data_IF_801058836030
#
_entry.id   IF_801058836030
#
_cell.length_a   1.000
_cell.length_b   1.000
_cell.length_c   1.000
_cell.angle_alpha   90.00
_cell.angle_beta   90.00
_cell.angle_gamma   90.00
#
_symmetry.space_group_name_H-M   'P 1'
#
loop_
_entity.id
_entity.type
_entity.pdbx_description
1 polymer ?
#
# COMPACT_ATOMS: atom_id res chain seq x y z
N UNK A 1 -47.46 10.22 28.75
CA UNK A 1 -48.87 10.80 28.76
C UNK A 1 -48.26 12.08 29.81
N UNK A 2 -47.39 13.27 29.38
CA UNK A 2 -47.25 14.56 30.45
C UNK A 2 -48.39 15.09 30.99
N UNK A 3 -49.91 15.08 30.58
CA UNK A 3 -50.62 15.40 31.26
C UNK A 3 -52.13 14.59 31.62
N UNK A 4 -52.73 14.79 32.63
CA UNK A 4 -53.79 13.78 33.35
C UNK A 4 -54.77 13.38 31.91
N UNK A 5 -55.49 14.61 31.65
CA UNK A 5 -56.44 14.52 30.70
C UNK A 5 -56.21 13.71 29.14
N UNK A 6 -54.80 13.34 29.05
CA UNK A 6 -54.77 12.58 27.86
C UNK A 6 -54.31 10.81 27.87
N UNK A 7 -55.41 9.90 28.02
CA UNK A 7 -56.14 8.63 28.22
C UNK A 7 -55.79 7.72 27.27
N UNK A 8 -55.87 8.38 25.38
CA UNK A 8 -56.31 7.15 24.71
C UNK A 8 -55.04 7.87 23.67
N UNK A 9 -54.26 7.42 23.24
CA UNK A 9 -53.44 7.54 22.48
C UNK A 9 -53.06 6.26 21.52
N UNK A 10 -53.23 7.15 20.67
CA UNK A 10 -52.43 6.04 19.01
C UNK A 10 -51.33 6.51 18.45
N UNK A 11 -50.01 6.00 18.65
CA UNK A 11 -48.98 5.87 17.76
C UNK A 11 -48.85 4.97 16.52
N UNK A 12 -48.65 5.82 15.75
CA UNK A 12 -48.52 5.17 14.17
C UNK A 12 -46.99 5.67 13.56
N UNK A 13 -46.69 4.85 12.87
CA UNK A 13 -45.68 4.71 11.68
C UNK A 13 -45.84 5.20 10.78
N UNK A 14 -45.13 5.52 9.95
CA UNK A 14 -45.04 5.82 8.59
C UNK A 14 -43.19 5.77 7.94
N UNK A 15 -43.02 5.15 6.82
CA UNK A 15 -41.95 4.70 6.40
C UNK A 15 -41.74 5.70 4.80
N UNK A 16 -40.77 5.67 4.05
CA UNK A 16 -40.91 5.75 2.40
C UNK A 16 -40.77 3.94 1.57
N UNK A 17 -40.39 3.74 0.77
CA UNK A 17 -40.92 2.85 -0.05
C UNK A 17 -39.71 1.73 0.09
N UNK A 18 -38.49 2.14 0.86
CA UNK A 18 -37.39 0.54 1.23
C UNK A 18 -37.33 -0.20 2.77
N UNK A 19 -38.78 0.20 3.51
CA UNK A 19 -39.42 -0.06 4.67
C UNK A 19 -41.11 -0.53 4.39
N UNK A 20 -41.00 -1.71 4.47
CA UNK A 20 -42.43 -2.41 4.64
C UNK A 20 -43.18 -2.30 6.23
N UNK A 21 -44.06 -1.73 6.40
CA UNK A 21 -44.85 -1.18 7.76
C UNK A 21 -45.35 -2.51 7.93
N UNK A 22 -45.39 -3.42 8.91
CA UNK A 22 -46.07 -4.08 8.97
C UNK A 22 -47.17 -3.98 10.09
N UNK A 23 -46.95 -3.35 10.99
CA UNK A 23 -47.71 -2.74 11.95
C UNK A 23 -47.30 -1.52 12.40
N UNK A 24 -48.44 -0.67 11.56
CA UNK A 24 -48.93 0.67 11.14
C UNK A 24 -49.18 1.56 12.42
N UNK A 25 -49.82 1.32 13.30
CA UNK A 25 -50.48 1.38 14.59
C UNK A 25 -50.47 0.77 15.69
N UNK A 26 -50.72 1.47 16.63
CA UNK A 26 -50.91 0.69 17.91
C UNK A 26 -51.54 1.58 18.84
N UNK A 27 -52.81 1.13 19.94
CA UNK A 27 -53.67 2.10 20.79
C UNK A 27 -52.78 1.94 21.60
N UNK A 28 -52.91 2.79 22.91
CA UNK A 28 -52.26 2.48 24.20
C UNK A 28 -53.39 3.42 25.01
N UNK A 29 -53.45 2.33 26.74
CA UNK A 29 -53.83 3.86 27.59
C UNK A 29 -53.33 4.10 28.52
N UNK A 30 -53.76 5.25 28.93
CA UNK A 30 -52.71 5.57 30.52
C UNK A 30 -53.85 5.55 31.42
N UNK A 31 -53.33 5.43 32.68
CA UNK A 31 -54.61 5.64 33.94
C UNK A 31 -54.16 7.11 34.49
N UNK A 32 -52.86 7.59 34.24
CA UNK A 32 -52.52 8.68 34.87
C UNK A 32 -51.20 9.36 33.83
N UNK A 33 -50.34 9.87 34.29
CA UNK A 33 -49.30 10.36 33.87
C UNK A 33 -48.32 9.46 33.93
N UNK A 34 -47.90 8.92 32.61
CA UNK A 34 -46.49 8.08 32.99
C UNK A 34 -45.64 8.10 31.11
N UNK A 35 -45.14 6.70 31.45
CA UNK A 35 -44.54 6.41 30.15
C UNK A 35 -44.81 4.74 29.91
N UNK A 36 -44.99 4.84 28.45
CA UNK A 36 -44.92 3.68 28.06
C UNK A 36 -44.33 2.59 27.06
N UNK A 37 -43.68 1.74 26.65
CA UNK A 37 -43.05 1.36 25.94
C UNK A 37 -44.10 1.00 24.59
N UNK A 38 -43.55 1.27 23.62
CA UNK A 38 -44.91 0.56 22.07
C UNK A 38 -44.00 0.03 20.93
N UNK A 39 -44.18 -1.32 20.62
CA UNK A 39 -43.34 -2.10 19.40
C UNK A 39 -44.05 -1.75 18.33
N UNK A 40 -43.46 -1.07 17.58
CA UNK A 40 -44.03 -1.80 15.56
C UNK A 40 -43.05 -1.89 14.71
N UNK A 41 -43.95 -2.80 14.05
CA UNK A 41 -42.75 -3.84 13.61
C UNK A 41 -42.59 -3.94 12.10
N UNK A 42 -41.81 -3.12 11.48
CA UNK A 42 -41.38 -2.89 10.13
C UNK A 42 -40.39 -3.93 9.52
N UNK A 43 -40.57 -4.43 7.84
CA UNK A 43 -39.84 -5.31 7.37
C UNK A 43 -38.93 -4.21 6.34
N UNK A 44 -37.28 -4.26 6.25
CA UNK A 44 -36.32 -3.76 5.43
C UNK A 44 -36.67 -4.23 4.22
N UNK A 45 -36.77 -3.71 3.15
CA UNK A 45 -36.97 -4.23 1.68
C UNK A 45 -34.87 -4.11 1.48
N UNK A 46 -34.74 -5.50 0.37
CA UNK A 46 -33.64 -5.23 -0.51
C UNK A 46 -32.84 -4.18 -0.99
N UNK A 47 -33.31 -2.95 -0.71
CA UNK A 47 -32.84 -1.96 -0.94
C UNK A 47 -32.03 -0.94 -0.06
N UNK A 48 -30.73 -0.74 -0.38
CA UNK A 48 -29.37 -0.19 0.48
C UNK A 48 -29.75 1.29 0.48
N UNK A 49 -29.56 1.82 1.17
CA UNK A 49 -29.77 3.60 1.71
C UNK A 49 -29.89 4.10 2.85
N UNK A 50 -30.20 5.72 2.89
CA UNK A 50 -31.41 5.70 3.73
C UNK A 50 -32.32 5.88 3.59
N UNK A 51 -33.24 5.41 4.69
CA UNK A 51 -34.76 5.72 5.25
C UNK A 51 -35.21 6.56 6.45
N UNK A 52 -36.33 7.45 6.21
CA UNK A 52 -36.65 7.92 6.96
C UNK A 52 -38.19 7.69 7.80
N UNK A 53 -37.77 7.26 8.64
CA UNK A 53 -38.95 7.19 10.11
C UNK A 53 -39.94 7.94 10.55
N UNK A 54 -40.92 7.99 10.46
CA UNK A 54 -41.68 9.03 11.24
C UNK A 54 -43.34 8.26 12.10
N UNK A 55 -42.89 8.55 13.30
CA UNK A 55 -43.45 8.08 14.39
C UNK A 55 -44.40 9.32 14.77
N UNK A 56 -46.11 9.26 15.06
CA UNK A 56 -46.52 10.06 15.42
C UNK A 56 -47.91 9.67 16.43
N UNK A 57 -47.61 9.93 17.01
CA UNK A 57 -48.31 9.99 18.66
C UNK A 57 -49.61 11.25 18.83
N UNK A 58 -50.92 10.65 18.68
CA UNK A 58 -52.27 11.56 18.87
C UNK A 58 -52.93 11.02 19.75
N UNK A 59 -53.89 12.32 20.22
CA UNK A 59 -54.95 12.07 21.66
C UNK A 59 -55.51 13.23 21.65
N UNK A 60 -56.79 12.77 20.92
CA UNK A 60 -57.90 14.05 20.52
C UNK A 60 -56.82 15.10 19.64
N UNK A 61 -57.08 16.50 20.13
CA UNK A 61 -55.86 16.89 19.29
C UNK A 61 -54.77 17.54 19.64
N UNK A 62 -54.24 16.89 20.86
CA UNK A 62 -52.46 16.75 20.83
C UNK A 62 -52.23 16.30 19.95
N UNK A 63 -51.09 16.27 19.52
CA UNK A 63 -50.45 15.90 18.24
C UNK A 63 -48.69 15.27 18.62
N UNK A 64 -47.98 14.68 18.76
CA UNK A 64 -46.17 14.53 18.48
C UNK A 64 -45.68 13.72 17.94
N UNK A 65 -44.91 14.46 17.11
CA UNK A 65 -44.38 13.93 15.66
C UNK A 65 -43.12 13.85 16.04
N UNK A 66 -42.51 12.91 15.56
CA UNK A 66 -41.01 12.42 15.86
C UNK A 66 -40.65 11.89 14.25
N UNK A 67 -39.33 12.13 13.53
CA UNK A 67 -38.60 11.33 12.53
C UNK A 67 -37.03 11.36 12.72
N UNK A 68 -36.86 10.39 12.47
CA UNK A 68 -35.78 9.75 12.47
C UNK A 68 -35.14 8.96 10.92
N UNK A 69 -33.81 9.03 10.74
CA UNK A 69 -33.41 8.47 9.74
C UNK A 69 -32.77 6.98 10.25
N UNK A 70 -32.72 6.18 9.52
CA UNK A 70 -32.25 5.07 9.12
C UNK A 70 -31.23 4.23 8.15
N UNK A 71 -30.32 3.85 8.41
CA UNK A 71 -29.32 3.48 7.31
C UNK A 71 -29.40 1.96 6.81
N UNK A 72 -29.83 1.86 6.13
CA UNK A 72 -30.10 0.51 5.96
C UNK A 72 -28.67 -0.01 4.55
N UNK A 73 -27.99 -0.87 5.62
CA UNK A 73 -27.05 -1.28 5.36
C UNK A 73 -26.75 -3.08 4.38
N UNK A 74 -25.87 -3.39 3.81
CA UNK A 74 -25.57 -4.76 3.82
C UNK A 74 -25.20 -5.27 4.71
N UNK A 75 -25.32 -6.32 5.69
CA UNK A 75 -24.78 -6.80 7.15
C UNK A 75 -23.57 -7.76 6.48
N UNK A 76 -23.70 -8.37 5.41
CA UNK A 76 -22.02 -8.95 5.48
C UNK A 76 -21.01 -8.01 4.91
N UNK A 77 -19.83 -8.50 4.95
CA UNK A 77 -18.65 -8.09 4.43
C UNK A 77 -18.68 -8.06 2.62
N UNK A 78 -17.94 -6.68 2.35
CA UNK A 78 -17.89 -7.64 1.01
C UNK A 78 -17.11 -8.64 0.42
N UNK A 79 -17.44 -9.24 -0.79
CA UNK A 79 -16.82 -10.87 -1.11
C UNK A 79 -16.29 -10.41 -2.25
N UNK A 80 -14.51 -9.99 -2.66
CA UNK A 80 -14.43 -9.88 -4.11
C UNK A 80 -13.83 -11.47 -4.49
N UNK A 81 -14.15 -11.85 -5.90
CA UNK A 81 -13.18 -12.66 -6.48
C UNK A 81 -12.02 -12.15 -7.65
N UNK A 82 -11.68 -12.90 -7.29
CA UNK A 82 -10.53 -12.70 -8.59
C UNK A 82 -10.40 -13.91 -9.39
N UNK A 83 -10.38 -13.62 -10.47
CA UNK A 83 -9.88 -14.72 -11.80
C UNK A 83 -9.09 -14.09 -12.50
N UNK A 84 -7.80 -15.11 -12.19
CA UNK A 84 -6.86 -14.16 -13.09
C UNK A 84 -6.14 -15.72 -14.57
N UNK A 85 -5.87 -15.30 -15.43
CA UNK A 85 -5.69 -16.43 -16.16
C UNK A 85 -4.64 -15.85 -17.53
N UNK A 86 -3.53 -16.91 -17.97
CA UNK A 86 -2.70 -16.33 -19.04
C UNK A 86 -3.20 -16.65 -20.04
N UNK A 87 -3.04 -16.14 -21.33
CA UNK A 87 -3.96 -16.24 -22.61
C UNK A 87 -2.81 -16.30 -23.34
N UNK A 88 -2.52 -17.16 -23.87
CA UNK A 88 -1.29 -16.99 -25.37
C UNK A 88 -1.95 -16.02 -26.61
N UNK A 89 -0.63 -15.93 -27.38
CA UNK A 89 -1.03 -15.04 -29.27
C UNK A 89 -2.07 -16.19 -29.35
N UNK A 90 -3.70 -15.35 -30.05
CA UNK A 90 -4.45 -16.31 -30.48
C UNK A 90 -5.08 -17.44 -29.56
N UNK A 91 -5.41 -17.08 -28.49
CA UNK A 91 -6.27 -17.96 -27.60
C UNK A 91 -7.26 -16.93 -27.32
N UNK A 92 -8.65 -17.97 -27.03
CA UNK A 92 -9.23 -17.07 -26.63
C UNK A 92 -10.36 -17.65 -25.41
N UNK A 93 -10.62 -16.77 -24.31
CA UNK A 93 -11.17 -17.46 -23.48
C UNK A 93 -12.48 -16.46 -23.09
N UNK A 94 -13.36 -17.56 -22.50
CA UNK A 94 -14.69 -17.19 -21.89
C UNK A 94 -14.52 -16.94 -20.59
N UNK A 95 -14.75 -15.13 -20.10
CA UNK A 95 -15.46 -15.26 -18.06
C UNK A 95 -16.37 -15.17 -18.29
N UNK A 96 -17.02 -15.99 -16.97
CA UNK A 96 -18.00 -15.65 -16.53
C UNK A 96 -18.27 -15.08 -15.43
N UNK A 97 -19.02 -13.79 -15.38
CA UNK A 97 -19.52 -13.28 -14.25
C UNK A 97 -20.86 -13.40 -13.28
N UNK A 98 -20.79 -14.30 -12.98
CA UNK A 98 -21.47 -14.68 -11.89
C UNK A 98 -21.50 -14.49 -10.55
N UNK A 99 -21.34 -13.08 -10.23
CA UNK A 99 -21.29 -12.78 -9.07
C UNK A 99 -23.47 -12.29 -8.65
N UNK A 100 -23.40 -13.21 -7.74
CA UNK A 100 -25.24 -13.29 -7.16
C UNK A 100 -24.27 -11.67 -5.74
N UNK A 101 -25.16 -10.86 -5.79
CA UNK A 101 -25.59 -9.77 -4.32
C UNK A 101 -25.99 -8.36 -5.14
N UNK A 102 -26.41 -8.04 -3.64
CA UNK A 102 -26.89 -6.46 -4.37
C UNK A 102 -25.50 -5.22 -4.69
N UNK A 103 -25.50 -4.92 -5.71
CA UNK A 103 -24.60 -4.20 -6.32
C UNK A 103 -23.24 -4.86 -7.00
N UNK A 104 -23.25 -5.63 -7.57
CA UNK A 104 -22.06 -6.27 -7.76
C UNK A 104 -21.67 -5.62 -8.61
N UNK A 105 -20.36 -5.30 -8.81
CA UNK A 105 -19.37 -4.73 -9.60
C UNK A 105 -18.25 -5.40 -9.86
N UNK A 106 -17.71 -5.37 -11.25
CA UNK A 106 -16.66 -6.04 -12.23
C UNK A 106 -15.59 -5.43 -12.70
N UNK A 107 -14.06 -5.42 -12.79
CA UNK A 107 -13.65 -4.73 -13.34
C UNK A 107 -12.68 -6.21 -14.18
N UNK A 108 -12.44 -5.96 -15.58
CA UNK A 108 -11.62 -6.69 -16.69
C UNK A 108 -10.53 -5.94 -16.59
N UNK A 109 -9.24 -6.65 -16.30
CA UNK A 109 -8.09 -5.66 -16.18
C UNK A 109 -7.35 -6.89 -17.28
N UNK A 110 -6.24 -6.35 -18.37
CA UNK A 110 -5.53 -7.09 -19.41
C UNK A 110 -4.39 -6.51 -19.44
N UNK A 111 -3.76 -7.19 -19.23
CA UNK A 111 -2.17 -6.61 -19.26
C UNK A 111 -1.05 -7.13 -20.32
N UNK A 112 0.01 -6.77 -20.51
CA UNK A 112 1.04 -7.84 -20.68
C UNK A 112 2.37 -8.31 -19.93
N UNK A 113 1.72 -7.96 -18.98
CA UNK A 113 2.57 -8.29 -16.95
C UNK A 113 1.74 -9.15 -16.69
N UNK A 114 2.74 -9.85 -15.74
CA UNK A 114 1.77 -10.99 -14.70
C UNK A 114 0.74 -10.42 -13.87
N UNK A 115 -0.71 -10.25 -13.82
CA UNK A 115 -1.76 -9.76 -13.06
C UNK A 115 -0.88 -9.57 -11.39
N UNK A 116 -0.97 -8.35 -10.95
CA UNK A 116 -0.31 -7.76 -9.72
C UNK A 116 -1.38 -7.93 -8.79
N UNK A 117 -2.75 -7.60 -9.17
CA UNK A 117 -3.92 -7.31 -8.58
C UNK A 117 -3.76 -5.64 -7.68
N UNK A 118 -2.94 -5.15 -8.43
CA UNK A 118 -2.72 -3.49 -8.07
C UNK A 118 -3.93 -2.59 -7.99
N UNK A 119 -4.69 -2.94 -8.63
CA UNK A 119 -6.17 -1.64 -8.70
C UNK A 119 -7.00 -2.50 -6.99
N UNK A 120 -6.91 -3.77 -6.88
CA UNK A 120 -7.39 -3.30 -5.12
C UNK A 120 -6.96 -3.09 -4.25
N UNK A 121 -5.75 -3.17 -4.38
CA UNK A 121 -4.70 -2.13 -3.78
C UNK A 121 -4.26 -1.00 -3.76
N UNK A 122 -4.92 -0.48 -4.81
CA UNK A 122 -4.22 1.35 -4.69
C UNK A 122 -4.75 1.82 -3.67
N UNK A 123 -6.08 1.80 -3.07
CA UNK A 123 -6.48 2.76 -1.61
C UNK A 123 -5.72 2.42 -0.89
N UNK A 124 -4.84 1.18 -0.49
CA UNK A 124 -3.92 1.11 0.45
C UNK A 124 -1.99 1.54 -0.05
N UNK A 125 -2.22 1.67 -1.07
CA UNK A 125 -1.00 2.12 -1.21
C UNK A 125 -1.09 3.81 -1.43
N UNK A 126 -2.39 4.39 -2.51
CA UNK A 126 -2.06 5.62 -2.06
C UNK A 126 -2.72 6.45 -0.66
N UNK A 127 -1.79 6.12 0.65
CA UNK A 127 -2.48 6.95 2.07
C UNK A 127 -1.33 7.68 2.22
N UNK A 128 -1.80 8.85 3.00
CA UNK A 128 -1.43 9.77 3.59
C UNK A 128 -0.17 9.11 4.17
N UNK A 129 1.24 9.65 4.12
CA UNK A 129 2.66 8.94 4.76
C UNK A 129 2.55 9.32 6.71
N UNK A 130 2.38 8.42 7.18
CA UNK A 130 2.91 8.91 8.98
C UNK A 130 3.64 8.11 9.37
N UNK A 131 4.27 8.37 10.00
CA UNK A 131 5.07 7.59 11.31
C UNK A 131 6.98 8.39 10.76
N UNK A 132 7.66 7.49 11.11
CA UNK A 132 9.40 7.57 11.16
C UNK A 132 9.94 7.74 9.61
N UNK A 133 10.86 8.36 9.68
CA UNK A 133 11.76 8.36 8.14
C UNK A 133 11.41 7.26 7.06
N UNK A 134 11.82 5.97 8.17
CA UNK A 134 11.55 4.82 7.28
C UNK A 134 10.02 4.56 6.91
N UNK A 135 9.03 4.60 7.55
CA UNK A 135 7.70 4.69 7.46
C UNK A 135 7.04 5.70 6.38
N UNK A 136 7.20 6.91 6.42
CA UNK A 136 6.98 8.05 5.43
C UNK A 136 7.12 7.38 3.93
N UNK A 137 8.47 7.16 3.89
CA UNK A 137 8.89 6.69 2.83
C UNK A 137 9.00 5.64 2.24
N UNK A 138 8.84 4.48 2.88
CA UNK A 138 7.78 3.24 2.66
C UNK A 138 6.43 3.31 2.00
N UNK A 139 5.60 4.80 2.43
CA UNK A 139 4.41 4.48 2.39
C UNK A 139 4.36 5.75 0.50
N UNK A 140 5.50 6.53 0.19
CA UNK A 140 5.86 7.03 -0.95
C UNK A 140 6.21 6.35 -1.93
N UNK A 141 6.92 5.01 -1.52
CA UNK A 141 7.71 4.68 -2.51
C UNK A 141 7.42 3.84 -3.33
N UNK A 142 6.16 3.60 -3.02
CA UNK A 142 5.29 2.71 -4.34
C UNK A 142 4.88 3.51 -5.37
N UNK A 143 4.30 4.62 -4.59
CA UNK A 143 3.61 5.75 -5.11
C UNK A 143 4.23 6.28 -6.32
N UNK A 144 5.59 6.59 -6.27
CA UNK A 144 6.26 6.87 -7.74
C UNK A 144 5.79 6.30 -8.92
N UNK A 145 5.63 4.95 -8.54
CA UNK A 145 5.85 4.04 -9.73
C UNK A 145 4.10 3.16 -10.30
N UNK A 146 3.17 3.86 -9.40
CA UNK A 146 1.77 3.42 -9.34
C UNK A 146 1.64 3.83 -10.96
N UNK A 147 1.12 5.06 -11.55
CA UNK A 147 1.04 5.61 -12.35
C UNK A 147 1.84 4.76 -14.47
N UNK A 148 2.42 4.27 -13.74
CA UNK A 148 3.61 3.29 -14.88
C UNK A 148 2.83 1.79 -14.99
N UNK A 149 2.41 1.58 -14.12
CA UNK A 149 1.89 -0.16 -13.89
C UNK A 149 0.46 -0.20 -13.64
N UNK A 150 -0.42 1.00 -13.54
CA UNK A 150 -1.99 1.10 -13.83
C UNK A 150 -2.37 2.09 -14.29
N UNK A 151 -3.77 2.17 -15.04
CA UNK A 151 -4.62 3.63 -14.77
C UNK A 151 -5.11 3.73 -14.11
N UNK A 152 -3.93 5.08 -12.98
CA UNK A 152 -5.19 6.32 -12.08
C UNK A 152 -5.45 7.28 -12.67
N UNK A 153 -6.83 7.58 -11.70
CA UNK A 153 -7.54 8.29 -11.72
C UNK A 153 -7.23 9.57 -11.46
N UNK A 154 -7.51 10.89 -12.23
CA UNK A 154 -6.69 12.62 -12.05
C UNK A 154 -6.60 12.76 -10.42
N UNK A 155 -7.23 12.25 -9.43
CA UNK A 155 -7.88 12.16 -8.69
C UNK A 155 -6.20 11.85 -7.65
N UNK A 156 -6.54 10.38 -8.16
CA UNK A 156 -5.10 9.35 -7.10
C UNK A 156 -4.04 9.93 -7.90
N UNK A 157 -3.88 10.49 -9.08
CA UNK A 157 -2.36 10.93 -9.53
C UNK A 157 -1.92 12.35 -9.07
N UNK A 158 -3.17 13.00 -8.86
CA UNK A 158 -2.67 14.25 -7.50
C UNK A 158 -2.29 14.03 -6.29
N UNK A 159 -3.58 13.14 -5.71
CA UNK A 159 -2.83 12.49 -4.37
C UNK A 159 -1.89 12.21 -4.19
N UNK A 160 -1.13 10.89 -4.97
CA UNK A 160 0.35 10.79 -5.20
C UNK A 160 1.03 11.58 -5.12
N UNK A 161 1.47 12.76 -6.40
CA UNK A 161 1.93 13.69 -6.24
C UNK A 161 2.25 14.24 -4.89
N UNK A 162 1.23 14.69 -4.40
CA UNK A 162 1.11 15.73 -3.02
C UNK A 162 1.98 15.04 -1.96
N UNK A 163 1.82 13.51 -2.26
CA UNK A 163 1.80 13.00 -1.07
C UNK A 163 3.88 12.82 -1.16
N UNK A 164 4.11 12.91 -2.23
CA UNK A 164 5.69 12.38 -2.54
C UNK A 164 6.07 13.60 -2.50
N UNK A 165 5.83 14.74 -2.81
CA UNK A 165 6.15 16.04 -2.28
C UNK A 165 6.10 16.31 -0.92
N UNK A 166 5.22 16.31 -0.28
CA UNK A 166 4.96 16.72 0.74
C UNK A 166 6.04 15.63 1.80
N UNK A 167 6.40 14.59 1.53
CA UNK A 167 7.54 13.45 1.87
C UNK A 167 8.83 14.09 1.34
N UNK A 168 9.27 14.42 0.48
CA UNK A 168 10.77 15.06 0.12
C UNK A 168 10.92 16.10 1.22
N UNK A 169 9.98 17.07 1.10
CA UNK A 169 10.03 18.19 2.36
C UNK A 169 9.96 17.89 3.24
N UNK A 170 9.70 17.29 4.13
CA UNK A 170 9.73 16.38 4.99
C UNK A 170 10.81 15.96 5.61
N UNK A 171 11.14 15.34 4.61
CA UNK A 171 13.00 14.36 5.00
C UNK A 171 13.90 15.49 5.43
N UNK A 172 13.94 16.65 5.07
CA UNK A 172 14.90 17.29 5.48
C UNK A 172 14.87 17.73 7.04
N UNK A 173 13.71 17.27 7.75
CA UNK A 173 13.81 17.41 9.08
C UNK A 173 14.68 15.94 9.98
N UNK A 174 14.87 15.17 9.23
CA UNK A 174 15.41 13.58 9.76
C UNK A 174 16.89 13.62 9.05
N UNK A 175 17.40 14.47 7.87
CA UNK A 175 18.88 14.15 7.80
C UNK A 175 19.60 15.19 8.75
N UNK A 176 20.49 14.59 9.27
CA UNK A 176 21.70 14.87 10.05
C UNK A 176 22.66 16.07 9.35
N UNK A 177 23.78 16.64 10.07
CA UNK A 177 24.78 17.77 9.88
C UNK A 177 25.27 16.76 9.02
N UNK A 178 25.89 15.17 9.22
CA UNK A 178 26.57 14.64 8.68
C UNK A 178 26.27 14.07 7.11
N UNK A 179 25.24 14.56 7.05
CA UNK A 179 24.45 13.90 5.59
C UNK A 179 23.52 12.18 5.79
N UNK A 180 23.62 12.09 6.45
CA UNK A 180 22.70 10.59 6.79
C UNK A 180 21.20 11.10 7.58
N UNK A 181 20.69 9.94 7.71
CA UNK A 181 19.16 9.92 7.86
C UNK A 181 18.89 9.03 9.31
N UNK A 182 17.94 10.32 10.39
CA UNK A 182 17.49 9.09 11.44
C UNK A 182 16.68 8.57 11.30
N UNK A 183 16.30 8.05 12.10
CA UNK A 183 14.49 7.35 12.32
C UNK A 183 13.44 8.19 12.61
N UNK A 184 13.94 9.00 13.44
CA UNK A 184 12.94 10.37 14.22
C UNK A 184 13.41 11.63 14.00
N UNK A 185 12.52 12.62 13.95
CA UNK A 185 13.18 13.82 13.83
C UNK A 185 13.80 14.75 15.25
N UNK A 186 14.57 15.23 14.81
CA UNK A 186 15.07 15.47 17.10
C UNK A 186 15.70 14.48 17.41
N UNK A 187 16.03 13.23 16.37
CA UNK A 187 17.47 12.65 16.70
C UNK A 187 18.70 12.78 16.81
N UNK A 188 19.70 12.34 17.51
CA UNK A 188 21.28 12.53 17.00
C UNK A 188 21.92 11.32 16.46
N UNK A 189 20.72 9.95 16.34
CA UNK A 189 21.59 8.71 15.95
C UNK A 189 20.87 8.61 14.45
N UNK A 190 21.74 8.34 14.10
CA UNK A 190 21.92 8.11 12.16
C UNK A 190 21.64 6.56 12.19
N UNK A 191 20.64 6.50 10.97
CA UNK A 191 20.77 4.76 10.79
C UNK A 191 21.01 4.62 8.88
N UNK A 192 22.00 3.64 8.75
CA UNK A 192 23.04 3.60 8.03
C UNK A 192 21.46 2.38 6.75
N UNK A 193 20.93 2.10 7.45
CA UNK A 193 19.71 1.37 6.57
C UNK A 193 18.56 2.56 6.05
N UNK A 194 18.13 3.41 6.87
CA UNK A 194 16.73 4.60 6.49
C UNK A 194 17.43 5.61 5.80
N UNK A 195 19.47 5.73 5.91
CA UNK A 195 19.93 6.82 5.55
C UNK A 195 20.18 6.22 3.46
N UNK A 196 20.18 5.17 3.34
CA UNK A 196 20.39 4.32 2.24
C UNK A 196 19.37 4.51 1.68
N UNK A 197 18.30 4.19 2.34
CA UNK A 197 16.55 3.64 1.74
C UNK A 197 16.37 5.22 0.87
N UNK A 198 16.02 6.06 2.25
CA UNK A 198 15.94 7.51 1.56
C UNK A 198 16.67 8.11 0.63
N UNK A 199 17.89 7.69 0.33
CA UNK A 199 18.55 8.38 -0.57
C UNK A 199 18.03 7.54 -1.71
N UNK A 200 18.06 6.09 -1.97
CA UNK A 200 17.27 5.52 -3.17
C UNK A 200 16.41 6.39 -3.24
N UNK A 201 14.94 6.22 -2.60
CA UNK A 201 13.92 6.74 -2.94
C UNK A 201 14.48 8.50 -3.64
N UNK A 202 14.79 9.40 -2.87
CA UNK A 202 15.33 10.63 -3.53
C UNK A 202 15.75 10.34 -5.22
N UNK A 203 16.89 9.41 -5.12
CA UNK A 203 17.65 9.06 -6.65
C UNK A 203 16.63 8.82 -7.57
N UNK A 204 15.35 8.00 -7.06
CA UNK A 204 14.32 7.36 -8.16
C UNK A 204 13.28 8.58 -8.57
N UNK A 205 12.83 9.79 -7.35
CA UNK A 205 11.91 10.48 -7.15
C UNK A 205 12.55 11.67 -8.44
N UNK A 206 13.56 11.73 -8.48
CA UNK A 206 14.35 13.06 -8.85
C UNK A 206 14.61 12.14 -10.61
N UNK A 207 14.85 11.22 -10.85
CA UNK A 207 14.55 10.29 -12.28
C UNK A 207 13.31 10.74 -12.56
N UNK A 208 12.44 10.51 -12.20
CA UNK A 208 10.63 10.97 -12.33
C UNK A 208 10.48 12.03 -12.43
N UNK A 209 11.29 12.87 -12.13
CA UNK A 209 11.03 14.71 -12.30
C UNK A 209 10.76 15.48 -11.38
N UNK A 210 10.58 14.87 -9.98
CA UNK A 210 10.73 15.51 -8.95
C UNK A 210 11.65 16.34 -8.75
N UNK A 211 11.29 17.68 -7.71
CA UNK A 211 12.46 18.51 -7.40
C UNK A 211 12.81 17.80 -6.03
N UNK A 212 14.17 17.62 -6.42
CA UNK A 212 15.02 17.01 -5.22
C UNK A 212 15.82 18.73 -4.50
N UNK A 213 16.50 18.61 -2.90
CA UNK A 213 17.19 19.94 -3.09
C UNK A 213 18.63 19.40 -2.94
N UNK A 214 19.35 20.31 -3.94
CA UNK A 214 20.35 19.51 -4.14
C UNK A 214 21.40 19.16 -3.30
N UNK A 215 21.51 19.90 -2.15
CA UNK A 215 22.12 20.49 -0.90
C UNK A 215 21.93 18.50 0.00
N UNK A 216 20.38 18.78 -0.01
CA UNK A 216 20.00 17.56 0.74
C UNK A 216 20.25 16.26 0.11
N UNK A 217 20.06 15.95 -1.17
CA UNK A 217 20.88 14.68 -1.97
C UNK A 217 22.66 14.69 -1.89
N UNK A 218 23.29 15.88 -2.22
CA UNK A 218 24.87 15.57 -2.02
C UNK A 218 25.41 15.63 -1.10
N UNK A 219 24.79 15.55 0.12
CA UNK A 219 25.39 15.11 1.20
C UNK A 219 25.19 13.72 2.01
N UNK A 220 23.92 13.69 1.71
CA UNK A 220 23.20 12.11 1.57
C UNK A 220 24.33 11.07 0.68
N UNK A 221 24.28 11.65 -0.56
CA UNK A 221 25.64 10.69 -0.97
C UNK A 221 26.49 10.86 -0.73
N UNK A 222 27.30 11.97 -0.68
CA UNK A 222 28.58 11.88 0.41
C UNK A 222 28.35 10.95 1.72
N UNK A 223 27.21 11.11 2.51
CA UNK A 223 27.78 10.12 3.63
C UNK A 223 27.34 8.53 3.44
N UNK A 224 26.55 8.59 2.14
CA UNK A 224 26.91 6.65 1.55
C UNK A 224 28.20 6.47 1.11
N UNK A 225 29.13 7.41 0.27
CA UNK A 225 30.70 6.61 0.30
C UNK A 225 31.66 7.10 1.19
N UNK A 226 31.49 7.39 1.98
CA UNK A 226 32.01 7.18 3.21
C UNK A 226 31.88 6.11 3.84
N UNK A 227 30.64 5.74 4.11
CA UNK A 227 30.55 4.80 5.23
C UNK A 227 30.62 3.60 4.01
N UNK A 228 30.56 3.60 2.83
CA UNK A 228 31.36 2.47 1.81
C UNK A 228 32.68 1.86 1.70
N UNK A 229 33.43 3.53 2.15
CA UNK A 229 34.65 3.50 2.34
C UNK A 229 35.25 2.79 3.76
N UNK A 230 34.45 3.38 4.71
CA UNK A 230 34.50 2.55 6.07
C UNK A 230 34.27 1.08 6.57
N UNK A 231 33.44 0.54 5.64
CA UNK A 231 32.83 -0.89 5.58
C UNK A 231 33.88 -1.46 5.67
N UNK A 232 33.93 -2.47 7.32
CA UNK A 232 34.49 -3.81 7.18
C UNK A 232 33.56 -4.70 7.07
N UNK A 233 33.92 -6.37 6.95
CA UNK A 233 33.45 -7.65 7.10
C UNK A 233 32.72 -7.52 8.15
N UNK A 234 31.42 -8.01 8.35
CA UNK A 234 30.54 -7.87 9.12
C UNK A 234 29.44 -9.23 8.96
N UNK A 235 28.47 -9.05 9.84
CA UNK A 235 27.75 -9.96 9.46
C UNK A 235 26.76 -10.24 7.82
N UNK A 236 26.00 -10.90 8.47
CA UNK A 236 24.80 -11.19 6.53
C UNK A 236 24.57 -9.99 6.65
N UNK A 237 23.49 -9.34 7.72
CA UNK A 237 23.09 -7.86 7.62
C UNK A 237 23.88 -6.61 6.79
N UNK A 238 24.99 -6.74 7.54
CA UNK A 238 26.42 -6.13 7.23
C UNK A 238 26.62 -5.76 5.90
N UNK A 239 26.77 -7.35 5.35
CA UNK A 239 26.78 -7.60 3.51
C UNK A 239 25.83 -6.65 2.61
N UNK A 240 24.59 -7.46 3.21
CA UNK A 240 23.25 -6.48 2.37
C UNK A 240 23.21 -5.23 2.67
N UNK A 241 23.68 -4.03 3.34
CA UNK A 241 23.47 -2.87 3.99
C UNK A 241 24.37 -2.33 3.15
N UNK A 242 25.70 -2.97 3.04
CA UNK A 242 26.74 -2.51 1.87
C UNK A 242 26.83 -2.56 0.53
N UNK A 243 25.79 -3.83 0.40
CA UNK A 243 25.75 -3.95 -1.18
C UNK A 243 24.49 -3.35 -1.66
N UNK A 244 23.77 -2.77 -0.38
CA UNK A 244 22.75 -1.88 -0.96
C UNK A 244 23.26 -0.13 -1.29
N UNK A 245 23.85 -0.44 -0.34
CA UNK A 245 24.70 1.26 -0.25
C UNK A 245 25.29 1.64 -1.45
N UNK A 246 26.32 0.46 -1.94
CA UNK A 246 27.21 0.83 -3.58
C UNK A 246 26.13 0.91 -4.34
N UNK A 247 24.80 -0.42 -4.50
CA UNK A 247 24.07 0.02 -5.80
C UNK A 247 23.22 1.17 -5.73
N UNK A 248 22.64 2.05 -4.61
CA UNK A 248 22.09 3.35 -4.23
C UNK A 248 23.35 4.21 -5.54
N UNK A 249 24.75 4.16 -4.65
CA UNK A 249 25.46 4.98 -5.13
C UNK A 249 25.42 5.15 -6.31
N UNK A 250 25.67 3.51 -7.54
CA UNK A 250 26.13 3.82 -8.58
C UNK A 250 24.87 3.78 -9.43
N UNK A 251 23.74 3.87 -8.93
CA UNK A 251 22.05 4.10 -9.21
C UNK A 251 22.51 5.58 -9.65
N UNK A 252 22.79 6.64 -8.71
CA UNK A 252 22.70 7.91 -8.39
C UNK A 252 24.47 8.49 -9.33
N UNK A 253 24.75 7.21 -10.98
CA UNK A 253 25.80 7.57 -11.72
C UNK A 253 26.99 8.15 -10.36
N UNK A 254 27.44 7.51 -9.23
CA UNK A 254 28.87 7.70 -8.40
C UNK A 254 28.87 6.80 -8.27
N UNK A 255 29.29 5.59 -8.85
CA UNK A 255 29.20 4.52 -8.54
C UNK A 255 30.97 4.46 -7.59
N UNK A 256 31.04 3.91 -6.36
CA UNK A 256 32.18 3.80 -5.47
C UNK A 256 33.09 2.43 -5.50
N UNK A 257 34.05 2.35 -6.87
CA UNK A 257 35.14 1.32 -7.76
C UNK A 257 35.58 0.55 -6.76
N UNK A 258 36.08 1.83 -5.73
CA UNK A 258 37.04 1.20 -4.48
C UNK A 258 35.94 0.20 -3.35
N UNK A 259 35.61 0.81 -2.94
CA UNK A 259 34.90 -0.03 -2.27
C UNK A 259 33.91 -1.68 -2.79
N UNK A 260 33.26 -1.38 -3.75
CA UNK A 260 32.64 -2.43 -4.54
C UNK A 260 34.28 -3.38 -5.15
N UNK A 261 35.03 -3.58 -5.35
CA UNK A 261 36.16 -4.21 -5.50
C UNK A 261 36.94 -4.41 -4.42
N UNK A 262 36.49 -3.78 -2.93
CA UNK A 262 37.27 -4.63 -1.54
C UNK A 262 35.71 -5.30 -1.41
N UNK A 263 34.62 -4.99 -1.60
CA UNK A 263 33.49 -6.39 -1.03
C UNK A 263 33.76 -7.13 -2.10
N UNK A 264 33.87 -7.20 -3.24
CA UNK A 264 33.88 -8.42 -4.56
C UNK A 264 35.06 -9.68 -4.01
N UNK A 265 36.28 -9.02 -3.29
CA UNK A 265 36.97 -10.06 -2.97
C UNK A 265 36.51 -10.76 -1.65
N UNK A 266 35.56 -10.67 -0.93
CA UNK A 266 35.30 -11.16 0.46
C UNK A 266 34.19 -12.15 -0.10
N UNK A 267 34.38 -13.83 0.85
CA UNK A 267 33.94 -14.33 1.20
C UNK A 267 32.17 -13.85 1.38
N UNK A 268 31.08 -14.11 0.61
CA UNK A 268 29.84 -13.82 1.04
C UNK A 268 29.35 -14.96 1.82
N UNK A 269 28.51 -14.46 3.07
CA UNK A 269 27.11 -15.17 3.82
C UNK A 269 26.11 -14.83 2.77
N UNK A 270 26.00 -13.55 2.81
CA UNK A 270 24.83 -13.70 2.18
C UNK A 270 24.40 -13.91 0.55
N UNK A 271 23.65 -14.46 -0.48
CA UNK A 271 24.05 -14.43 -1.91
C UNK A 271 23.20 -13.30 -2.59
N UNK A 272 22.03 -12.47 -1.34
CA UNK A 272 21.13 -11.21 -2.04
C UNK A 272 22.31 -10.05 -2.00
N UNK A 273 23.27 -10.00 -1.60
CA UNK A 273 24.28 -9.08 -1.33
C UNK A 273 24.90 -9.08 -2.80
N UNK A 274 25.19 -10.23 -2.67
CA UNK A 274 26.35 -10.78 -4.37
C UNK A 274 25.49 -10.46 -5.56
N UNK A 275 24.02 -10.44 -5.48
CA UNK A 275 23.08 -10.44 -6.91
C UNK A 275 23.26 -8.40 -6.76
N UNK A 276 22.88 -7.86 -5.39
CA UNK A 276 22.58 -6.72 -5.79
C UNK A 276 24.53 -5.55 -5.71
N UNK A 277 25.48 -6.54 -5.45
CA UNK A 277 26.62 -5.56 -5.89
C UNK A 277 26.81 -6.21 -7.27
N UNK A 278 26.17 -7.41 -7.71
CA UNK A 278 26.27 -7.54 -9.54
C UNK A 278 25.54 -6.10 -10.22
N UNK A 279 24.35 -5.70 -9.84
CA UNK A 279 23.39 -4.68 -10.43
C UNK A 279 24.23 -3.05 -10.22
N UNK A 280 24.95 -3.13 -9.13
CA UNK A 280 25.94 -2.07 -8.85
C UNK A 280 26.88 -2.17 -9.89
N UNK A 281 27.37 -2.89 -9.94
CA UNK A 281 28.90 -3.19 -11.08
C UNK A 281 28.23 -2.84 -13.04
N UNK A 282 26.81 -3.27 -13.21
CA UNK A 282 26.24 -3.63 -14.25
C UNK A 282 25.51 -1.65 -14.66
N UNK A 283 24.96 -1.28 -13.81
CA UNK A 283 24.76 0.20 -13.59
C UNK A 283 26.37 1.04 -13.98
N UNK A 284 27.34 0.53 -13.08
CA UNK A 284 28.66 1.43 -14.04
C UNK A 284 29.46 0.84 -14.43
N UNK A 285 28.67 -0.13 -15.70
CA UNK A 285 29.23 -0.06 -17.07
C UNK A 285 30.25 -1.64 -16.83
N UNK A 286 30.05 -2.48 -15.85
CA UNK A 286 30.70 -3.21 -15.91
C UNK A 286 29.94 -5.06 -16.06
N UNK A 287 29.42 -4.90 -16.98
CA UNK A 287 28.71 -6.17 -16.93
C UNK A 287 29.61 -7.46 -17.09
N UNK A 288 30.79 -7.27 -17.15
CA UNK A 288 31.65 -9.31 -17.20
C UNK A 288 31.58 -9.22 -15.89
N UNK A 289 32.19 -8.09 -14.50
CA UNK A 289 32.06 -8.37 -13.62
C UNK A 289 30.98 -8.75 -12.74
N UNK A 290 29.49 -8.43 -13.05
CA UNK A 290 28.64 -8.50 -12.54
C UNK A 290 28.14 -10.05 -12.66
N UNK A 291 27.84 -10.50 -14.27
CA UNK A 291 27.80 -12.10 -14.40
C UNK A 291 28.91 -13.15 -13.51
N UNK A 292 30.23 -12.60 -13.88
CA UNK A 292 30.90 -13.71 -12.67
C UNK A 292 30.46 -13.80 -11.66
N UNK A 293 29.62 -12.43 -10.28
CA UNK A 293 29.68 -12.25 -9.67
C UNK A 293 27.99 -13.82 -9.75
N UNK A 294 27.33 -13.64 -10.13
CA UNK A 294 26.11 -14.08 -10.33
C UNK A 294 25.86 -15.83 -10.62
N UNK A 295 27.23 -16.21 -11.74
CA UNK A 295 26.96 -17.11 -12.25
C UNK A 295 26.82 -18.44 -11.56
N UNK A 296 26.87 -18.75 -10.26
CA UNK A 296 26.59 -19.79 -9.65
C UNK A 296 25.71 -19.63 -8.50
N UNK A 297 24.72 -18.31 -8.48
CA UNK A 297 23.92 -17.89 -7.66
C UNK A 297 22.61 -18.25 -7.85
N UNK A 298 22.18 -19.29 -6.54
CA UNK A 298 20.22 -19.45 -6.90
C UNK A 298 19.82 -18.29 -7.82
N UNK A 299 18.91 -18.30 -8.85
CA UNK A 299 17.85 -17.46 -8.90
C UNK A 299 16.74 -16.37 -8.08
N UNK A 300 16.49 -17.08 -7.56
CA UNK A 300 15.85 -16.86 -6.61
C UNK A 300 16.13 -17.25 -4.91
N UNK A 301 15.06 -16.20 -4.21
CA UNK A 301 15.14 -16.54 -2.47
C UNK A 301 14.26 -17.50 -2.14
N UNK A 302 14.83 -18.12 -0.79
CA UNK A 302 14.09 -19.50 -0.24
C UNK A 302 12.97 -18.60 0.35
N UNK A 303 11.69 -19.14 0.55
CA UNK A 303 10.91 -18.37 1.38
C UNK A 303 11.10 -18.12 3.14
N UNK A 304 11.45 -16.61 3.61
CA UNK A 304 11.49 -16.46 4.77
C UNK A 304 10.87 -15.00 4.75
N UNK A 305 10.72 -14.66 6.37
CA UNK A 305 9.97 -13.45 6.84
C UNK A 305 10.88 -13.04 7.83
N UNK A 306 11.50 -11.75 7.83
CA UNK A 306 12.01 -11.13 8.87
C UNK A 306 11.71 -9.73 9.54
N UNK A 307 11.44 -9.55 10.37
CA UNK A 307 10.35 -8.62 11.24
C UNK A 307 11.24 -7.29 12.10
N UNK A 308 12.34 -7.38 11.67
CA UNK A 308 12.98 -6.39 11.88
C UNK A 308 14.79 -6.04 11.35
N UNK A 309 15.14 -4.65 11.49
CA UNK A 309 17.00 -5.14 10.72
C UNK A 309 16.66 -4.37 9.66
N UNK A 310 16.79 -5.46 8.12
CA UNK A 310 16.65 -5.00 7.18
C UNK A 310 15.59 -5.48 6.48
N UNK A 311 14.20 -6.01 7.07
CA UNK A 311 13.21 -6.10 7.05
C UNK A 311 12.77 -6.87 6.36
N UNK A 312 13.79 -7.91 5.60
CA UNK A 312 13.71 -9.36 4.77
C UNK A 312 12.41 -10.53 4.81
N UNK A 313 12.74 -10.51 3.27
CA UNK A 313 11.48 -11.48 3.09
C UNK A 313 12.02 -12.24 1.58
N UNK A 314 11.62 -13.51 1.50
CA UNK A 314 11.81 -13.96 0.00
C UNK A 314 11.27 -12.70 -1.26
N UNK A 315 10.16 -12.25 -0.87
CA UNK A 315 9.50 -11.25 -1.75
C UNK A 315 10.24 -10.38 -2.38
N UNK A 316 11.00 -9.40 -0.66
CA UNK A 316 11.99 -8.34 -1.02
C UNK A 316 13.45 -8.83 -2.28
N UNK A 317 13.92 -9.93 -1.47
CA UNK A 317 14.73 -10.71 -2.23
C UNK A 317 14.73 -11.00 -3.75
N UNK A 318 13.58 -11.46 -3.80
CA UNK A 318 13.35 -11.86 -5.59
C UNK A 318 13.23 -10.74 -6.17
N UNK A 319 12.93 -9.54 -5.61
CA UNK A 319 12.75 -7.86 -5.84
C UNK A 319 14.25 -7.37 -6.42
N UNK A 320 15.20 -7.71 -5.64
CA UNK A 320 16.82 -7.23 -5.82
C UNK A 320 16.94 -8.27 -6.71
N UNK A 321 17.35 -9.43 -6.84
CA UNK A 321 17.72 -10.49 -7.71
C UNK A 321 17.05 -10.04 -8.93
N UNK A 322 15.85 -9.52 -9.54
CA UNK A 322 15.34 -9.55 -10.73
C UNK A 322 15.40 -7.83 -10.83
N UNK A 323 16.11 -6.71 -9.81
CA UNK A 323 16.21 -5.50 -10.51
C UNK A 323 17.35 -5.39 -10.54
N UNK A 324 18.44 -6.84 -10.23
CA UNK A 324 19.84 -6.28 -10.85
C UNK A 324 19.85 -7.58 -11.97
N UNK A 325 18.89 -8.45 -12.09
CA UNK A 325 19.22 -9.29 -13.57
C UNK A 325 18.55 -7.78 -14.68
N UNK A 326 17.44 -7.34 -14.44
CA UNK A 326 17.31 -6.11 -15.27
C UNK A 326 18.59 -5.53 -15.62
N UNK A 327 19.37 -4.99 -14.76
CA UNK A 327 20.55 -4.44 -14.71
C UNK A 327 21.05 -5.01 -15.61
N UNK A 328 21.45 -5.76 -15.37
CA UNK A 328 22.88 -6.70 -16.29
C UNK A 328 22.15 -7.19 -17.96
N UNK A 329 20.78 -6.93 -18.12
CA UNK A 329 19.86 -7.18 -19.15
C UNK A 329 19.58 -8.37 -19.78
N UNK A 330 19.41 -9.23 -18.60
CA UNK A 330 18.62 -10.60 -18.30
C UNK A 330 17.40 -10.53 -17.78
N UNK A 331 16.78 -10.08 -19.05
CA UNK A 331 14.98 -9.43 -19.18
C UNK A 331 14.78 -11.10 -19.41
N UNK A 332 14.78 -12.13 -19.76
CA UNK A 332 13.85 -13.39 -19.56
C UNK A 332 14.03 -13.48 -18.43
N UNK A 333 15.13 -13.81 -17.71
CA UNK A 333 15.33 -14.48 -16.26
C UNK A 333 14.55 -13.25 -15.57
N UNK A 334 14.58 -12.37 -15.39
CA UNK A 334 13.67 -10.92 -14.87
C UNK A 334 12.33 -11.54 -15.05
N UNK A 335 11.51 -11.89 -16.36
CA UNK A 335 10.49 -12.41 -16.70
C UNK A 335 9.99 -13.26 -16.04
N UNK A 336 10.94 -14.54 -16.12
CA UNK A 336 10.40 -15.69 -15.52
C UNK A 336 10.14 -15.37 -13.66
N UNK A 337 11.24 -14.85 -13.68
CA UNK A 337 11.61 -14.56 -11.60
C UNK A 337 9.88 -13.58 -11.48
N UNK A 338 9.46 -12.66 -11.98
CA UNK A 338 8.28 -11.54 -12.28
C UNK A 338 6.89 -12.71 -12.09
N UNK A 339 6.84 -13.47 -13.16
CA UNK A 339 5.62 -14.54 -13.34
C UNK A 339 5.55 -15.21 -11.68
N UNK A 340 6.42 -15.61 -11.42
CA UNK A 340 6.59 -16.70 -9.94
C UNK A 340 6.38 -15.77 -8.94
N UNK A 341 6.67 -14.62 -8.88
CA UNK A 341 5.98 -13.44 -8.27
C UNK A 341 4.53 -13.15 -8.09
N UNK A 342 4.47 -12.69 -9.25
CA UNK A 342 2.77 -12.32 -9.24
C UNK A 342 2.07 -13.47 -9.08
N UNK A 343 2.30 -14.61 -9.36
CA UNK A 343 1.24 -15.68 -8.77
C UNK A 343 0.77 -16.21 -7.44
N UNK A 344 2.26 -16.05 -6.48
CA UNK A 344 2.15 -15.29 -5.73
C UNK A 344 1.35 -14.40 -4.77
N UNK A 345 0.88 -13.38 -5.46
CA UNK A 345 0.12 -12.24 -5.38
C UNK A 345 -1.40 -12.27 -5.33
N UNK A 346 -1.45 -13.12 -6.55
CA UNK A 346 -3.25 -13.87 -6.99
C UNK A 346 -3.62 -14.86 -6.43
N UNK A 347 -2.76 -15.58 -5.27
CA UNK A 347 -3.25 -16.56 -4.41
C UNK A 347 -3.48 -15.74 -2.99
N UNK A 348 -3.56 -14.33 -2.72
CA UNK A 348 -3.70 -14.04 -1.51
C UNK A 348 -4.42 -12.85 -1.41
#
# INVERSE_FOLDING_TARGET
>A
AMKDNIKDVNVSLKADDKIEIITSNQEIKFSGTGEQIVFLKAKIKEIIGKSTLTFTAQSGSEKAVFSCDVDIRVPNPRVTRVDAREVASGESITLDNTMEGLEPTSFLEITSIPALNLEQRVQYLIRYPHGCGEQITSAVFPQLMLDLLMDLSEAQKVTAELHVKDVINRLRNYQLSNGGFSYWTGSNYVSDWVSTYITDFLTQAEKLGYRIPTSMKTSALDYLSKQANAWRRGDYYSELEQSYRLYVLAQAGKPNMAAMNRMKEHTYNNPIARWQLAGAYALGKHDNIARVLVANLPPEAKLYRQLGRCYGSDLRDNAIIMQSMVDMDMKDNAYKLLQKMARKFASN
#
